data_IF_157672046397
#
_entry.id   IF_157672046397
#
_cell.length_a   1.000
_cell.length_b   1.000
_cell.length_c   1.000
_cell.angle_alpha   90.00
_cell.angle_beta   90.00
_cell.angle_gamma   90.00
#
_symmetry.space_group_name_H-M   'P 1'
#
loop_
_entity.id
_entity.type
_entity.pdbx_description
1 polymer ?
#
# COMPACT_ATOMS: atom_id res chain seq x y z
N UNK A 1 -17.14 -5.74 -8.48
CA UNK A 1 -16.01 -6.42 -7.44
C UNK A 1 -16.79 -7.04 -6.21
N UNK A 2 -17.30 -8.16 -5.87
CA UNK A 2 -17.54 -8.40 -5.17
C UNK A 2 -16.94 -9.26 -3.68
N UNK A 3 -16.05 -8.51 -2.66
CA UNK A 3 -15.45 -9.85 -2.01
C UNK A 3 -15.86 -10.37 -1.03
N UNK A 4 -16.58 -11.77 -0.89
CA UNK A 4 -16.85 -12.24 -0.21
C UNK A 4 -16.37 -13.31 0.92
N UNK A 5 -15.73 -12.48 2.20
CA UNK A 5 -15.62 -13.49 2.81
C UNK A 5 -15.98 -13.71 4.37
N UNK A 6 -16.05 -15.10 4.34
CA UNK A 6 -16.99 -15.83 5.18
C UNK A 6 -16.44 -15.21 6.43
N UNK A 7 -17.05 -14.31 7.20
CA UNK A 7 -17.28 -13.59 8.27
C UNK A 7 -16.98 -14.07 9.79
N UNK A 8 -17.37 -15.22 9.86
CA UNK A 8 -17.30 -15.69 11.28
C UNK A 8 -15.69 -16.81 11.14
N UNK A 9 -14.76 -16.67 10.06
CA UNK A 9 -13.83 -17.29 10.44
C UNK A 9 -12.85 -16.44 9.61
N UNK A 10 -12.41 -15.50 9.45
CA UNK A 10 -11.59 -14.83 7.90
C UNK A 10 -10.23 -15.48 8.75
N UNK A 11 -9.16 -16.11 8.40
CA UNK A 11 -7.84 -15.96 8.36
C UNK A 11 -7.27 -15.01 8.26
N UNK A 12 -7.56 -13.67 7.81
CA UNK A 12 -6.73 -12.30 7.63
C UNK A 12 -7.13 -11.56 6.58
N UNK A 13 -6.95 -10.02 6.83
CA UNK A 13 -7.40 -9.12 6.20
C UNK A 13 -6.69 -8.49 4.86
N UNK A 14 -7.86 -8.85 3.77
CA UNK A 14 -7.03 -7.89 2.53
C UNK A 14 -7.55 -6.47 2.19
N UNK A 15 -6.89 -5.46 1.84
CA UNK A 15 -6.98 -4.14 1.77
C UNK A 15 -6.25 -3.45 0.43
N UNK A 16 -7.77 -3.51 -0.78
CA UNK A 16 -7.08 -2.97 -1.63
C UNK A 16 -6.39 -1.56 -1.35
N UNK A 17 -4.99 -0.96 -1.55
CA UNK A 17 -4.50 0.19 -1.45
C UNK A 17 -4.95 1.39 -2.76
N UNK A 18 -4.62 0.88 -3.83
CA UNK A 18 -4.42 1.54 -5.25
C UNK A 18 -5.60 0.46 -6.00
N UNK A 19 -5.34 0.74 -7.40
CA UNK A 19 -5.58 0.00 -8.46
C UNK A 19 -4.66 -1.02 -8.62
N UNK A 20 -3.58 -0.63 -8.04
CA UNK A 20 -2.29 -1.93 -8.15
C UNK A 20 -1.60 -2.88 -7.26
N UNK A 21 -2.14 -1.79 -6.04
CA UNK A 21 -1.64 -2.58 -4.96
C UNK A 21 -2.98 -3.20 -4.32
N UNK A 22 -2.74 -3.83 -3.31
CA UNK A 22 -3.44 -4.96 -2.10
C UNK A 22 -1.77 -5.29 -1.40
N UNK A 23 -2.84 -5.05 0.00
CA UNK A 23 -2.02 -4.96 1.19
C UNK A 23 -3.01 -6.54 1.66
N UNK A 24 -2.22 -7.97 2.19
CA UNK A 24 -2.94 -8.90 2.79
C UNK A 24 -2.03 -9.11 4.20
N UNK A 25 -2.70 -9.04 5.06
CA UNK A 25 -2.23 -8.90 6.18
C UNK A 25 -3.10 -10.37 7.18
N UNK A 26 -2.34 -11.89 7.73
CA UNK A 26 -2.40 -12.85 8.31
C UNK A 26 -2.97 -12.02 10.05
N UNK A 27 -3.84 -12.57 10.59
CA UNK A 27 -4.64 -11.59 12.25
C UNK A 27 -4.58 -12.60 13.20
N UNK A 28 -3.78 -13.97 12.76
CA UNK A 28 -4.26 -15.33 13.51
C UNK A 28 -2.50 -15.78 13.96
N UNK A 29 -2.51 -16.63 14.95
CA UNK A 29 -1.17 -16.97 14.89
C UNK A 29 -1.28 -18.54 13.86
N UNK A 30 -1.78 -18.69 13.39
CA UNK A 30 -1.28 -19.27 11.57
C UNK A 30 -1.55 -18.65 10.38
N UNK A 31 -0.69 -19.66 9.27
CA UNK A 31 -0.74 -18.57 7.96
C UNK A 31 -1.94 -18.53 7.65
N UNK A 32 -2.07 -17.52 6.69
CA UNK A 32 -3.53 -16.82 5.81
C UNK A 32 -2.97 -17.26 4.58
N UNK A 33 -4.29 -18.23 3.92
CA UNK A 33 -4.49 -17.89 2.19
C UNK A 33 -5.05 -17.03 1.39
N UNK A 34 -4.29 -16.48 1.09
CA UNK A 34 -5.14 -15.47 0.10
C UNK A 34 -5.83 -15.73 -1.43
N UNK A 35 -6.73 -15.77 -2.29
CA UNK A 35 -6.67 -16.20 -3.72
C UNK A 35 -6.82 -14.94 -4.36
N UNK A 36 -6.21 -14.03 -4.91
CA UNK A 36 -6.54 -13.02 -6.10
C UNK A 36 -7.11 -13.25 -7.37
N UNK A 37 -8.07 -13.30 -7.45
CA UNK A 37 -8.83 -13.36 -8.84
C UNK A 37 -8.93 -11.85 -9.80
N UNK A 38 -8.47 -12.18 -11.03
CA UNK A 38 -9.07 -10.98 -11.91
C UNK A 38 -7.56 -9.49 -11.59
N UNK A 39 -6.61 -9.87 -10.88
CA UNK A 39 -6.18 -8.47 -10.27
C UNK A 39 -5.16 -8.14 -11.25
N UNK A 40 -4.73 -8.98 -11.92
CA UNK A 40 -3.71 -8.82 -13.14
C UNK A 40 -2.83 -9.48 -13.28
N UNK A 41 -1.28 -9.27 -13.82
CA UNK A 41 0.17 -9.57 -13.60
C UNK A 41 0.73 -9.10 -12.12
N UNK A 42 0.86 -10.01 -11.37
CA UNK A 42 1.96 -9.98 -10.23
C UNK A 42 3.30 -9.42 -10.42
N UNK A 43 3.49 -8.59 -10.22
CA UNK A 43 5.27 -7.89 -10.60
C UNK A 43 5.80 -8.44 -9.20
N UNK A 44 5.40 -7.85 -8.21
CA UNK A 44 6.26 -8.35 -6.92
C UNK A 44 4.96 -8.62 -5.72
N UNK A 45 5.70 -9.23 -4.70
CA UNK A 45 4.92 -9.56 -3.68
C UNK A 45 5.89 -9.65 -2.39
N UNK A 46 5.98 -8.56 -1.23
CA UNK A 46 6.97 -8.13 -0.75
C UNK A 46 6.52 -7.99 0.70
N UNK A 47 7.58 -9.16 1.55
CA UNK A 47 6.74 -8.83 3.31
C UNK A 47 7.23 -7.46 3.75
N UNK A 48 6.74 -7.14 4.55
CA UNK A 48 7.02 -5.75 5.31
C UNK A 48 5.55 -5.12 6.16
N UNK A 49 5.63 -3.62 5.70
CA UNK A 49 4.70 -3.00 6.38
C UNK A 49 4.92 -1.46 5.82
N UNK A 50 4.03 -0.54 5.20
CA UNK A 50 4.15 0.91 5.17
C UNK A 50 4.48 1.66 6.62
N UNK A 51 5.58 2.55 5.97
CA UNK A 51 6.77 3.15 6.88
C UNK A 51 5.48 3.82 8.33
N UNK A 52 4.08 4.29 7.52
CA UNK A 52 3.10 4.74 8.74
C UNK A 52 1.76 4.62 7.59
N UNK A 53 0.55 4.77 8.32
CA UNK A 53 -1.03 4.48 8.08
C UNK A 53 -1.20 5.23 6.86
N UNK A 54 -0.67 6.15 6.20
CA UNK A 54 -0.60 7.04 5.30
C UNK A 54 -0.08 7.37 4.34
N UNK A 55 1.29 6.62 4.45
CA UNK A 55 2.41 6.68 3.63
C UNK A 55 1.66 5.28 1.82
N UNK A 56 2.48 6.15 1.77
CA UNK A 56 2.76 4.86 0.22
C UNK A 56 3.96 4.18 0.05
N UNK A 57 5.43 4.58 1.00
CA UNK A 57 6.26 3.95 1.13
C UNK A 57 6.10 2.74 1.70
N UNK A 58 6.56 1.31 1.37
CA UNK A 58 6.64 0.11 1.79
C UNK A 58 8.03 0.40 2.34
N UNK A 59 7.90 -0.71 3.32
CA UNK A 59 9.50 -0.79 3.98
C UNK A 59 9.68 -2.54 4.20
N UNK A 60 10.08 -3.30 3.58
CA UNK A 60 10.13 -4.51 3.47
C UNK A 60 10.98 -4.95 4.32
N UNK A 61 11.10 -5.96 5.14
CA UNK A 61 11.72 -6.61 6.02
C UNK A 61 12.11 -8.24 5.73
N UNK A 62 13.07 -8.77 6.93
CA UNK A 62 12.87 -10.20 6.73
C UNK A 62 12.07 -10.83 6.87
N UNK A 63 11.43 -11.54 5.72
CA UNK A 63 10.47 -12.64 5.53
C UNK A 63 10.03 -13.07 4.53
N UNK A 64 9.41 -14.61 4.50
CA UNK A 64 9.29 -15.43 3.96
C UNK A 64 7.63 -15.36 3.36
N UNK A 65 7.44 -15.02 2.56
CA UNK A 65 6.17 -14.97 1.25
C UNK A 65 5.77 -16.00 0.56
N UNK A 66 5.33 -16.59 0.04
CA UNK A 66 5.30 -17.74 -0.72
C UNK A 66 3.62 -17.74 -1.70
N UNK A 67 3.85 -17.44 -2.81
CA UNK A 67 3.00 -17.37 -3.75
C UNK A 67 3.02 -18.28 -5.19
N UNK A 68 1.80 -18.32 -5.26
CA UNK A 68 1.77 -18.86 -6.86
C UNK A 68 0.72 -18.83 -7.87
N UNK A 69 1.34 -18.63 -8.98
CA UNK A 69 0.01 -18.31 -10.22
C UNK A 69 -0.41 -19.84 -10.45
N UNK A 70 -2.04 -19.83 -10.62
CA UNK A 70 -2.35 -20.85 -10.93
C UNK A 70 -3.14 -20.64 -12.42
N UNK A 71 -3.30 -21.97 -12.71
CA UNK A 71 -3.77 -22.10 -14.26
C UNK A 71 -4.98 -21.68 -14.89
N UNK A 72 -5.65 -21.15 -13.97
CA UNK A 72 -6.76 -19.89 -14.47
C UNK A 72 -6.59 -18.65 -14.14
N UNK A 73 -5.08 -18.27 -13.59
CA UNK A 73 -4.56 -16.99 -13.94
C UNK A 73 -4.89 -16.49 -12.60
N UNK A 74 -5.42 -17.11 -11.46
CA UNK A 74 -5.65 -16.24 -10.46
C UNK A 74 -3.90 -16.49 -9.42
N UNK A 75 -4.03 -16.01 -8.41
CA UNK A 75 -2.92 -16.13 -7.71
C UNK A 75 -3.01 -16.68 -6.23
N UNK A 76 -2.73 -17.63 -5.45
CA UNK A 76 -2.74 -18.55 -4.26
C UNK A 76 -1.41 -17.59 -3.52
N UNK A 77 -1.52 -16.85 -2.74
CA UNK A 77 -0.62 -16.26 -1.45
C UNK A 77 -0.78 -16.62 0.09
N UNK A 78 0.39 -17.29 0.62
CA UNK A 78 0.36 -17.66 1.50
C UNK A 78 0.83 -16.86 2.67
N UNK A 79 0.22 -15.97 3.51
CA UNK A 79 0.94 -14.61 4.10
C UNK A 79 1.09 -15.48 5.59
N UNK A 80 2.12 -15.38 5.94
CA UNK A 80 2.66 -15.82 7.51
C UNK A 80 1.78 -15.39 8.63
N UNK A 81 1.83 -16.32 9.84
CA UNK A 81 1.10 -15.28 10.97
C UNK A 81 1.57 -14.06 11.49
N UNK A 82 0.43 -13.38 12.11
CA UNK A 82 0.83 -11.91 12.61
C UNK A 82 1.90 -11.14 11.66
N UNK A 83 1.72 -11.26 10.10
CA UNK A 83 2.18 -10.35 9.11
C UNK A 83 1.73 -9.84 8.44
N UNK A 84 2.77 -9.13 7.63
CA UNK A 84 1.50 -8.34 6.38
C UNK A 84 2.66 -8.47 5.15
N UNK A 85 1.96 -8.45 4.10
CA UNK A 85 2.53 -8.28 2.63
C UNK A 85 1.92 -7.81 1.73
N UNK A 86 2.53 -6.96 0.49
CA UNK A 86 1.86 -6.03 -0.55
C UNK A 86 2.29 -7.05 -1.54
N UNK A 87 1.28 -6.57 -2.37
CA UNK A 87 1.16 -7.73 -3.88
C UNK A 87 0.76 -6.16 -4.74
N UNK A 88 2.03 -6.47 -5.58
CA UNK A 88 1.60 -5.58 -6.52
C UNK A 88 1.96 -5.89 -7.64
N UNK A 89 1.04 -5.09 -8.50
CA UNK A 89 1.54 -5.12 -10.44
C UNK A 89 1.96 -3.99 -11.17
N UNK A 90 2.52 -2.88 -10.27
CA UNK A 90 3.48 -2.06 -10.71
C UNK A 90 4.66 -2.75 -11.29
N UNK A 91 5.16 -2.17 -12.50
CA UNK A 91 6.01 -2.89 -13.11
C UNK A 91 7.27 -1.57 -12.17
N UNK A 92 8.44 -2.87 -11.65
CA UNK A 92 9.20 -1.36 -10.83
C UNK A 92 9.70 -1.02 -12.25
N UNK A 93 9.85 0.21 -12.06
CA UNK A 93 11.20 1.26 -12.34
C UNK A 93 11.82 1.12 -11.63
N UNK A 94 13.08 0.40 -11.87
CA UNK A 94 14.24 -0.10 -10.95
C UNK A 94 14.23 0.90 -10.19
N UNK A 95 13.84 1.16 -8.94
CA UNK A 95 14.43 2.19 -7.75
C UNK A 95 16.09 1.80 -7.64
N UNK A 96 16.95 2.92 -7.93
CA UNK A 96 18.67 2.44 -7.69
C UNK A 96 18.38 3.00 -6.37
N UNK A 97 18.71 2.27 -5.38
CA UNK A 97 18.75 2.01 -3.65
C UNK A 97 20.39 2.35 -4.11
N UNK A 98 21.36 3.18 -3.74
CA UNK A 98 22.38 3.74 -3.47
C UNK A 98 21.83 4.44 -2.14
N UNK A 99 22.02 3.47 -1.25
CA UNK A 99 23.08 4.05 0.05
C UNK A 99 24.41 4.56 -0.20
N UNK A 100 24.57 5.69 -0.36
CA UNK A 100 25.84 6.43 -0.19
C UNK A 100 25.93 7.99 -0.15
N UNK A 101 26.51 8.24 0.98
CA UNK A 101 26.58 9.70 1.96
C UNK A 101 27.17 10.78 1.65
N UNK A 102 26.49 11.83 1.85
CA UNK A 102 27.24 13.47 2.17
C UNK A 102 27.56 14.23 1.13
N UNK A 103 27.03 15.58 1.33
CA UNK A 103 27.57 16.29 0.60
C UNK A 103 26.74 17.20 -0.36
N UNK A 104 26.06 18.62 -0.24
CA UNK A 104 26.08 19.61 -0.89
C UNK A 104 26.67 20.20 -2.00
N UNK A 105 25.21 20.64 -3.01
CA UNK A 105 25.28 21.36 -4.05
C UNK A 105 26.40 21.28 -5.01
N UNK A 106 24.99 21.59 -6.56
CA UNK A 106 25.90 22.17 -7.39
C UNK A 106 24.75 22.08 -8.65
N UNK A 107 24.09 23.17 -8.90
CA UNK A 107 23.38 23.09 -10.61
C UNK A 107 23.86 23.04 -11.97
N UNK A 108 23.01 22.46 -12.46
CA UNK A 108 22.63 22.71 -14.03
C UNK A 108 21.51 21.94 -14.65
N UNK A 109 20.91 21.61 -15.05
CA UNK A 109 19.74 22.42 -16.32
C UNK A 109 19.63 21.79 -17.33
N UNK A 110 19.04 21.20 -18.15
CA UNK A 110 17.99 21.98 -18.94
C UNK A 110 16.76 20.60 -19.41
N UNK A 111 15.42 21.44 -18.93
CA UNK A 111 14.27 22.30 -20.03
C UNK A 111 14.24 20.89 -21.25
N UNK A 112 12.72 20.27 -21.74
CA UNK A 112 11.50 21.24 -21.33
C UNK A 112 10.43 20.23 -21.60
N UNK A 113 9.67 20.37 -20.81
CA UNK A 113 8.09 20.38 -21.75
C UNK A 113 7.10 20.73 -20.45
N UNK A 114 6.83 21.96 -21.31
CA UNK A 114 5.61 23.13 -20.47
C UNK A 114 4.26 22.50 -20.09
N UNK A 115 3.89 22.45 -18.51
CA UNK A 115 2.40 22.63 -18.59
C UNK A 115 2.51 23.63 -17.06
N UNK A 116 1.62 24.79 -17.25
CA UNK A 116 1.77 25.66 -16.68
C UNK A 116 0.22 25.22 -15.94
N UNK A 117 0.52 25.18 -14.73
CA UNK A 117 -0.67 25.21 -13.74
C UNK A 117 -0.27 25.51 -12.38
N UNK A 118 -0.70 26.80 -11.88
CA UNK A 118 -0.61 27.37 -10.95
C UNK A 118 -1.83 27.54 -10.34
N UNK A 119 -1.83 27.06 -8.91
CA UNK A 119 -2.67 27.32 -7.96
C UNK A 119 -2.63 28.16 -7.40
N UNK A 120 -3.13 29.54 -7.29
CA UNK A 120 -3.22 30.31 -6.34
C UNK A 120 -3.45 29.84 -5.08
N UNK A 121 -2.93 30.39 -3.79
CA UNK A 121 -3.11 30.15 -2.42
C UNK A 121 -4.17 29.02 -2.23
N UNK A 122 -4.15 28.68 -0.82
CA UNK A 122 -4.94 27.68 -0.60
C UNK A 122 -5.95 28.32 0.18
N UNK A 123 -7.01 28.15 -0.41
CA UNK A 123 -8.37 28.65 0.36
C UNK A 123 -8.43 28.73 2.29
N UNK A 124 -8.38 29.51 2.47
CA UNK A 124 -8.77 29.41 4.10
C UNK A 124 -10.35 29.03 4.29
N UNK A 125 -10.62 27.56 4.66
CA UNK A 125 -11.57 27.25 4.59
C UNK A 125 -12.16 27.64 6.30
N UNK A 126 -12.93 28.52 6.27
CA UNK A 126 -13.85 28.75 7.35
C UNK A 126 -14.91 27.72 7.80
N UNK A 127 -14.63 26.37 7.49
CA UNK A 127 -15.60 25.70 8.12
C UNK A 127 -15.49 25.05 9.37
N UNK A 128 -16.84 25.69 10.09
CA UNK A 128 -17.20 25.56 11.00
C UNK A 128 -17.25 23.78 11.14
N UNK A 129 -16.31 23.08 12.29
CA UNK A 129 -16.73 21.73 12.46
C UNK A 129 -18.39 21.78 13.23
N UNK A 130 -19.11 21.61 12.85
CA UNK A 130 -20.50 21.61 13.15
C UNK A 130 -20.06 20.14 14.27
N UNK A 131 -19.58 19.73 15.03
CA UNK A 131 -19.58 18.67 15.88
C UNK A 131 -20.80 19.25 17.06
N UNK A 132 -21.63 18.70 17.58
CA UNK A 132 -22.54 18.65 18.94
C UNK A 132 -21.77 18.54 20.23
N UNK A 133 -21.41 20.26 20.68
CA UNK A 133 -20.80 19.88 22.01
C UNK A 133 -21.38 18.92 22.90
N UNK A 134 -20.88 17.72 23.18
CA UNK A 134 -21.54 17.16 24.56
C UNK A 134 -20.84 17.61 25.68
N UNK A 135 -21.05 18.64 26.43
CA UNK A 135 -20.16 18.62 27.80
C UNK A 135 -21.23 20.09 28.39
N UNK A 136 -22.01 19.22 29.14
CA UNK A 136 -23.02 19.83 30.32
C UNK A 136 -22.08 19.09 31.35
N UNK A 137 -21.27 20.22 31.97
CA UNK A 137 -20.57 19.87 33.25
C UNK A 137 -21.65 20.83 34.26
N UNK A 138 -21.99 19.68 35.90
CA UNK A 138 -23.11 19.83 36.93
C UNK A 138 -21.82 21.11 37.40
#
# INVERSE_FOLDING_TARGET
MTYHTDTNKSMGIAIQRDQDDIVLASTLDSDATFTLKNFGKVTSVNYGQYQTPQSNKWISTDGNVTYKKNTDGSYTITVPKYSVVNVSKKTQTPSNNNNGGNSDNSTTTSDTTNNNWNPSSPSTSNGSTGLPNYAKKT
#
